data_IF_246679710363
#
_entry.id   IF_246679710363
#
_cell.length_a   1.000
_cell.length_b   1.000
_cell.length_c   1.000
_cell.angle_alpha   90.00
_cell.angle_beta   90.00
_cell.angle_gamma   90.00
#
_symmetry.space_group_name_H-M   'P 1'
#
loop_
_entity.id
_entity.type
_entity.pdbx_description
1 polymer ?
#
# COMPACT_ATOMS: atom_id res chain seq x y z
N UNK A 1 16.92 -14.29 5.49
CA UNK A 1 15.93 -13.14 5.82
C UNK A 1 14.87 -13.50 6.99
N UNK A 2 14.75 -14.17 8.28
CA UNK A 2 13.36 -14.60 8.25
C UNK A 2 12.04 -13.77 8.61
N UNK A 3 12.46 -12.20 9.06
CA UNK A 3 11.41 -11.51 9.61
C UNK A 3 10.22 -10.75 8.24
N UNK A 4 10.56 -11.06 7.31
CA UNK A 4 9.40 -10.94 6.02
C UNK A 4 8.56 -11.53 5.74
N UNK A 5 8.91 -13.18 6.27
CA UNK A 5 8.04 -14.67 6.21
C UNK A 5 7.16 -14.25 7.59
N UNK A 6 5.71 -14.16 6.68
CA UNK A 6 4.51 -13.97 7.96
C UNK A 6 3.88 -12.88 8.24
N UNK A 7 4.26 -11.58 7.72
CA UNK A 7 3.83 -10.36 8.43
C UNK A 7 2.36 -10.21 7.57
N UNK A 8 2.19 -10.47 5.87
CA UNK A 8 0.85 -10.61 5.42
C UNK A 8 -0.15 -11.57 5.78
N UNK A 9 0.12 -13.07 6.45
CA UNK A 9 -0.52 -13.88 7.06
C UNK A 9 -1.25 -13.59 8.15
N UNK A 10 0.13 -12.41 9.10
CA UNK A 10 -0.91 -12.29 10.25
C UNK A 10 -1.30 -10.85 9.95
N UNK A 11 -1.41 -10.10 9.09
CA UNK A 11 -2.41 -8.70 8.41
C UNK A 11 -3.72 -9.59 8.31
N UNK A 12 -3.39 -10.39 7.16
CA UNK A 12 -4.93 -11.64 6.77
C UNK A 12 -5.44 -12.53 7.72
N UNK A 13 -4.99 -12.88 9.06
CA UNK A 13 -5.69 -13.06 10.03
C UNK A 13 -6.25 -12.05 11.27
N UNK A 14 -5.47 -10.94 11.71
CA UNK A 14 -5.90 -9.77 11.95
C UNK A 14 -7.32 -9.26 11.44
N UNK A 15 -6.91 -9.01 10.33
CA UNK A 15 -8.31 -8.49 9.19
C UNK A 15 -9.74 -9.29 9.16
N UNK A 16 -9.31 -10.71 9.45
CA UNK A 16 -10.64 -11.67 9.03
C UNK A 16 -11.35 -11.73 10.58
N UNK A 17 -10.46 -11.58 11.49
CA UNK A 17 -10.91 -11.42 12.67
C UNK A 17 -11.64 -10.56 13.22
N UNK A 18 -10.82 -8.99 12.20
CA UNK A 18 -12.07 -8.02 12.86
C UNK A 18 -13.35 -7.78 11.83
N UNK A 19 -13.06 -8.39 10.94
CA UNK A 19 -14.45 -8.55 9.55
C UNK A 19 -15.72 -9.09 10.73
N UNK A 20 -15.20 -10.34 11.46
CA UNK A 20 -16.07 -11.54 11.77
C UNK A 20 -16.70 -10.43 13.06
N UNK A 21 -15.98 -10.09 13.57
CA UNK A 21 -16.62 -8.92 14.83
C UNK A 21 -17.04 -7.85 14.04
N UNK A 22 -16.68 -6.72 13.47
CA UNK A 22 -17.46 -5.65 12.86
C UNK A 22 -18.47 -5.62 11.98
N UNK A 23 -18.55 -6.71 11.08
CA UNK A 23 -19.09 -7.05 10.11
C UNK A 23 -19.73 -6.05 8.86
N UNK A 24 -18.43 -5.03 8.62
CA UNK A 24 -18.67 -3.81 7.82
C UNK A 24 -19.03 -4.06 6.59
N UNK A 25 -20.25 -3.51 5.93
CA UNK A 25 -20.17 -3.60 4.55
C UNK A 25 -19.48 -2.96 3.49
N UNK A 26 -18.25 -1.84 4.04
CA UNK A 26 -17.36 -1.50 3.59
C UNK A 26 -15.95 -1.53 4.68
N UNK A 27 -15.11 -1.79 3.63
CA UNK A 27 -13.64 -1.56 4.26
C UNK A 27 -13.02 -0.83 3.32
N UNK A 28 -12.01 0.16 4.10
CA UNK A 28 -11.10 1.18 3.48
C UNK A 28 -9.67 0.41 3.53
N UNK A 29 -8.68 0.65 2.43
CA UNK A 29 -7.87 0.51 2.89
C UNK A 29 -6.14 1.41 2.16
N UNK A 30 -5.70 1.66 2.87
CA UNK A 30 -4.29 2.66 1.74
C UNK A 30 -3.71 1.87 0.62
N UNK A 31 -4.01 2.26 -0.65
CA UNK A 31 -3.18 2.29 -1.46
C UNK A 31 -1.43 2.20 -0.85
N UNK A 32 -1.01 2.63 -0.47
CA UNK A 32 0.25 3.14 -0.17
C UNK A 32 0.87 1.18 0.11
N UNK A 33 0.30 0.51 0.88
CA UNK A 33 0.46 -0.79 1.31
C UNK A 33 0.06 -1.31 0.42
N UNK A 34 0.05 -1.44 -1.11
CA UNK A 34 -0.33 -1.76 -2.19
C UNK A 34 -0.84 -3.75 -2.52
N UNK A 35 0.44 -4.94 -1.90
CA UNK A 35 0.60 -5.76 -1.66
C UNK A 35 -0.10 -6.72 -0.44
N UNK A 36 -0.70 -5.23 0.53
CA UNK A 36 -1.82 -6.12 1.67
C UNK A 36 -2.97 -5.51 0.95
N UNK A 37 -3.35 -4.58 0.49
CA UNK A 37 -4.31 -4.27 -0.53
C UNK A 37 -4.86 -5.67 -1.27
N UNK A 38 -4.28 -6.25 -2.11
CA UNK A 38 -4.11 -6.97 -3.57
C UNK A 38 -4.63 -8.12 -2.48
N UNK A 39 -3.69 -8.57 -1.13
CA UNK A 39 -4.04 -9.61 -0.43
C UNK A 39 -5.61 -9.58 0.23
N UNK A 40 -5.73 -8.50 1.20
CA UNK A 40 -6.97 -8.50 1.71
C UNK A 40 -8.49 -8.53 0.41
N UNK A 41 -8.22 -7.94 -0.63
CA UNK A 41 -9.26 -8.02 -1.62
C UNK A 41 -9.24 -9.30 -1.95
N UNK A 42 -8.07 -10.38 -2.39
CA UNK A 42 -8.21 -11.67 -2.38
C UNK A 42 -8.90 -12.71 -1.34
N UNK A 43 -8.31 -12.30 0.22
CA UNK A 43 -8.87 -12.85 0.69
C UNK A 43 -10.58 -12.82 1.14
N UNK A 44 -11.00 -11.26 1.20
CA UNK A 44 -12.32 -11.64 0.71
C UNK A 44 -13.41 -12.06 -0.23
N UNK A 45 -12.99 -12.18 -0.83
CA UNK A 45 -13.13 -13.03 -2.21
C UNK A 45 -13.45 -14.31 -1.78
N UNK A 46 -11.87 -15.14 -1.36
CA UNK A 46 -11.73 -16.53 -1.25
C UNK A 46 -12.62 -16.83 -0.12
N UNK A 47 -12.96 -15.95 0.99
CA UNK A 47 -13.35 -16.16 2.19
C UNK A 47 -15.22 -16.42 1.72
N UNK A 48 -15.59 -15.56 1.12
CA UNK A 48 -16.80 -14.96 0.75
C UNK A 48 -17.42 -14.27 1.34
N UNK A 49 -16.51 -13.27 1.98
CA UNK A 49 -16.82 -11.98 2.86
C UNK A 49 -17.85 -11.00 1.71
N UNK A 50 -18.80 -11.14 1.91
CA UNK A 50 -19.75 -9.50 1.32
C UNK A 50 -19.45 -8.07 1.82
N UNK A 51 -18.30 -7.74 1.52
CA UNK A 51 -17.56 -6.65 2.46
C UNK A 51 -16.98 -6.05 0.87
N UNK A 52 -17.69 -4.68 0.64
CA UNK A 52 -16.86 -3.61 -0.42
C UNK A 52 -15.20 -3.51 -0.31
N UNK A 53 -14.47 -3.85 -0.58
CA UNK A 53 -12.51 -3.14 -0.10
C UNK A 53 -12.25 -2.00 -0.99
N UNK A 54 -12.15 -0.86 -0.76
CA UNK A 54 -12.16 0.40 -1.34
C UNK A 54 -10.49 0.54 -1.37
N UNK A 55 -9.87 1.41 -2.19
CA UNK A 55 -8.36 1.57 -2.24
C UNK A 55 -8.64 2.82 -1.77
N UNK A 56 -7.85 3.49 -1.22
CA UNK A 56 -8.21 5.09 -0.58
C UNK A 56 -6.62 5.13 -1.24
N UNK A 57 -6.68 6.34 -1.93
CA UNK A 57 -5.24 7.03 -2.33
C UNK A 57 -3.91 7.73 -1.62
N UNK A 58 -2.87 7.46 -1.98
CA UNK A 58 -1.66 7.20 -1.09
C UNK A 58 -1.47 9.18 -1.24
N UNK A 59 -2.12 9.36 0.28
CA UNK A 59 -1.85 10.97 0.62
C UNK A 59 -0.25 10.96 0.83
N UNK A 60 -0.12 12.38 0.04
CA UNK A 60 1.22 13.02 0.40
C UNK A 60 1.73 14.46 1.11
N UNK A 61 2.90 14.44 1.58
CA UNK A 61 3.19 15.85 1.96
C UNK A 61 3.57 16.55 0.80
N UNK A 62 3.68 17.78 0.78
CA UNK A 62 3.97 18.82 -0.30
C UNK A 62 4.93 18.86 -0.93
N UNK A 63 6.07 17.82 -0.50
CA UNK A 63 7.16 17.42 -0.80
C UNK A 63 7.18 16.01 -1.52
N UNK A 64 5.94 15.80 -1.58
CA UNK A 64 5.47 13.63 -2.22
C UNK A 64 5.94 13.22 -1.45
N UNK A 65 6.41 13.18 -0.59
CA UNK A 65 6.62 11.87 0.73
C UNK A 65 5.43 11.40 1.30
N UNK A 66 5.29 10.21 1.10
CA UNK A 66 3.87 9.50 1.28
C UNK A 66 4.02 9.54 3.39
N UNK A 67 2.86 9.87 3.52
CA UNK A 67 2.54 9.98 5.04
C UNK A 67 2.21 8.41 4.89
N UNK A 68 3.33 8.35 6.39
CA UNK A 68 3.77 7.15 7.50
C UNK A 68 3.92 7.74 8.94
N UNK A 69 3.34 6.68 9.64
CA UNK A 69 3.49 7.02 11.33
C UNK A 69 5.42 6.56 11.29
N UNK A 70 5.91 5.71 10.26
CA UNK A 70 7.51 6.21 10.02
C UNK A 70 8.28 6.66 10.20
N UNK A 71 7.50 8.29 9.36
CA UNK A 71 8.10 9.13 8.98
C UNK A 71 8.99 9.96 9.95
N UNK A 72 8.47 9.73 11.06
CA UNK A 72 8.67 10.28 12.99
C UNK A 72 10.36 9.78 12.88
N UNK A 73 10.63 8.30 12.68
CA UNK A 73 12.31 7.83 12.55
C UNK A 73 12.92 8.16 11.97
N UNK A 74 12.58 9.44 10.78
CA UNK A 74 13.81 10.06 10.30
C UNK A 74 14.27 10.83 10.92
N UNK A 75 15.75 10.92 10.90
CA UNK A 75 16.63 12.44 11.38
C UNK A 75 16.56 13.54 10.13
N UNK A 76 16.37 15.11 10.65
CA UNK A 76 16.11 15.96 9.94
C UNK A 76 16.53 15.70 8.36
N UNK A 77 18.17 14.87 8.25
CA UNK A 77 18.86 14.31 6.67
C UNK A 77 18.09 13.51 6.35
N UNK A 78 17.77 12.63 6.90
CA UNK A 78 17.20 11.72 6.05
C UNK A 78 15.73 12.16 5.58
N UNK A 79 14.73 13.04 6.16
CA UNK A 79 13.88 13.36 6.30
C UNK A 79 13.79 14.35 4.28
N UNK A 80 14.72 14.84 4.22
CA UNK A 80 15.24 15.89 3.08
C UNK A 80 15.35 14.86 1.98
N UNK A 81 16.01 13.99 2.07
CA UNK A 81 16.40 13.08 1.25
C UNK A 81 15.11 11.49 0.58
N UNK A 82 14.00 11.51 1.61
CA UNK A 82 12.96 10.83 1.88
C UNK A 82 12.29 10.26 0.56
N UNK A 83 12.01 12.01 0.27
CA UNK A 83 10.88 12.18 -1.14
C UNK A 83 11.42 11.64 -1.93
N UNK A 84 12.81 11.65 -2.50
CA UNK A 84 13.55 11.21 -3.36
C UNK A 84 13.16 9.88 -4.51
N UNK A 85 12.59 8.93 -3.30
CA UNK A 85 11.96 7.39 -3.24
C UNK A 85 10.61 7.99 -4.76
N UNK A 86 10.11 8.37 -4.36
CA UNK A 86 8.80 8.95 -5.06
C UNK A 86 9.19 9.76 -6.56
N UNK A 87 10.42 10.10 -6.57
CA UNK A 87 10.88 10.62 -7.81
C UNK A 87 11.34 9.76 -8.37
N UNK A 88 12.57 8.63 -7.98
CA UNK A 88 12.65 7.58 -8.62
C UNK A 88 11.08 6.66 -9.12
N UNK A 89 10.51 6.41 -8.92
CA UNK A 89 9.28 5.75 -9.16
C UNK A 89 8.59 6.51 -10.54
N UNK A 90 8.20 7.87 -10.33
CA UNK A 90 7.61 8.57 -11.12
C UNK A 90 8.89 8.88 -12.13
N UNK A 91 10.40 8.58 -12.46
CA UNK A 91 10.87 8.42 -13.26
C UNK A 91 10.71 7.51 -14.22
N UNK A 92 10.77 6.15 -13.66
CA UNK A 92 10.75 4.61 -14.27
C UNK A 92 9.73 4.51 -14.50
N UNK A 93 8.14 4.75 -13.62
CA UNK A 93 6.92 5.13 -14.52
C UNK A 93 6.48 5.64 -15.96
N UNK A 94 7.41 6.88 -16.02
CA UNK A 94 7.57 7.19 -17.63
C UNK A 94 8.24 6.64 -18.48
N UNK A 95 9.54 6.24 -18.10
CA UNK A 95 10.32 5.81 -19.23
C UNK A 95 9.63 4.43 -19.46
N UNK A 96 8.83 3.63 -18.92
CA UNK A 96 7.99 2.35 -19.10
C UNK A 96 6.48 2.70 -20.11
N UNK A 97 6.37 4.06 -19.85
CA UNK A 97 5.00 4.57 -20.44
C UNK A 97 5.54 4.73 -21.84
N UNK A 98 6.74 5.77 -22.02
CA UNK A 98 7.08 6.04 -23.11
C UNK A 98 7.47 4.64 -24.27
N UNK A 99 8.05 3.70 -22.84
CA UNK A 99 8.59 2.46 -24.25
C UNK A 99 7.08 1.76 -24.55
N UNK A 100 5.91 1.52 -24.10
CA UNK A 100 4.82 1.09 -24.63
C UNK A 100 4.39 2.35 -26.02
N UNK A 101 4.68 3.27 -26.08
CA UNK A 101 4.01 4.13 -26.77
C UNK A 101 5.25 4.38 -28.23
N UNK A 102 6.57 4.08 -28.35
CA UNK A 102 7.38 3.68 -28.93
C UNK A 102 8.15 2.78 -29.48
N UNK A 103 7.51 1.26 -29.51
CA UNK A 103 7.86 0.64 -29.83
C UNK A 103 6.81 0.09 -31.08
N UNK A 104 6.60 0.86 -32.18
CA UNK A 104 6.57 0.24 -33.42
C UNK A 104 7.36 0.65 -34.56
#
# INVERSE_FOLDING_TARGET
>A
MPAVRGIFAACRLSSSKLFNLVQPDIACFGEKDFQQLALIRKMVADMGFDIEIVGVPIMRAKDGLALSSRNSYLTAEQRKIAPGLYKVFKFDCRQIAGWRTGSR
#
